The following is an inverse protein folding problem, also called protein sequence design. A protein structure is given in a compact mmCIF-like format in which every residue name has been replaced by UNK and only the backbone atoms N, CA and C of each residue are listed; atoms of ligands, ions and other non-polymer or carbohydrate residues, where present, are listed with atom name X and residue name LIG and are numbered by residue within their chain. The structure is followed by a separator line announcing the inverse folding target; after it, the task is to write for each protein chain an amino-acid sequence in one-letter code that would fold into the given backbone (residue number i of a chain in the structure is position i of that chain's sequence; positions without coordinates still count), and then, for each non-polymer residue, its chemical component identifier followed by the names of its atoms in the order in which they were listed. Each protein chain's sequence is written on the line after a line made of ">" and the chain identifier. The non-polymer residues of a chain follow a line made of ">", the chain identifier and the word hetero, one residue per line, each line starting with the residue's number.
data_IF_303414115241
#
_entry.id   IF_303414115241
#
_cell.length_a   1.000
_cell.length_b   1.000
_cell.length_c   1.000
_cell.angle_alpha   90.00
_cell.angle_beta   90.00
_cell.angle_gamma   90.00
#
_symmetry.space_group_name_H-M   'P 1'
#
loop_
_entity.id
_entity.type
_entity.pdbx_description
1 polymer ?
#
# COMPACT_ATOMS: atom_id res chain seq x y z
N UNK A 1 -33.30 9.41 39.83
CA UNK A 1 -32.27 9.78 38.66
C UNK A 1 -32.55 7.96 37.88
N UNK A 2 -32.79 7.96 36.68
CA UNK A 2 -32.81 6.77 36.18
C UNK A 2 -31.08 6.31 35.82
N UNK A 3 -30.74 5.20 35.93
CA UNK A 3 -29.21 4.67 36.24
C UNK A 3 -29.44 3.16 35.33
N UNK A 4 -28.79 3.59 34.20
CA UNK A 4 -28.55 1.89 33.20
C UNK A 4 -27.73 1.20 33.30
N UNK A 5 -27.73 0.39 33.62
CA UNK A 5 -26.24 -0.42 33.93
C UNK A 5 -26.00 -1.62 33.01
N UNK A 6 -25.10 -1.93 32.09
CA UNK A 6 -24.29 -2.59 31.03
C UNK A 6 -23.41 -2.90 31.30
N UNK A 7 -22.86 -4.40 30.90
CA UNK A 7 -21.62 -4.78 31.30
C UNK A 7 -21.19 -4.53 29.19
N UNK A 8 -21.65 -4.40 28.49
CA UNK A 8 -21.21 -3.84 27.01
C UNK A 8 -22.45 -3.44 25.88
N UNK A 9 -21.93 -3.19 25.08
CA UNK A 9 -22.96 -2.30 23.70
C UNK A 9 -22.64 -3.08 22.69
N UNK A 10 -23.33 -3.73 22.13
CA UNK A 10 -23.00 -4.67 20.82
C UNK A 10 -23.97 -4.45 19.99
N UNK A 11 -23.54 -4.21 18.98
CA UNK A 11 -24.31 -3.90 17.20
C UNK A 11 -24.85 -5.32 17.21
N UNK A 12 -26.44 -4.91 16.53
CA UNK A 12 -27.24 -5.78 16.15
C UNK A 12 -26.44 -6.91 15.40
N UNK A 13 -26.01 -8.26 15.45
CA UNK A 13 -25.47 -9.18 14.40
C UNK A 13 -24.28 -9.26 15.02
N UNK A 14 -23.53 -8.36 15.43
CA UNK A 14 -22.07 -8.10 15.89
C UNK A 14 -21.19 -9.65 16.42
N UNK A 15 -20.35 -10.07 16.83
CA UNK A 15 -19.83 -11.04 17.13
C UNK A 15 -18.56 -10.76 18.62
N UNK A 16 -18.67 -9.22 18.33
CA UNK A 16 -17.57 -8.48 19.51
C UNK A 16 -18.35 -7.23 20.09
N UNK A 17 -18.57 -6.78 21.30
CA UNK A 17 -18.80 -5.90 21.70
C UNK A 17 -18.16 -4.35 21.38
N UNK A 18 -18.68 -3.22 20.73
CA UNK A 18 -18.20 -1.95 20.43
C UNK A 18 -17.66 -1.61 22.02
N UNK A 19 -18.37 -1.27 22.80
CA UNK A 19 -18.04 -0.89 24.50
C UNK A 19 -17.80 -2.19 25.00
N UNK A 20 -16.51 -2.29 25.77
CA UNK A 20 -16.97 -3.35 27.21
C UNK A 20 -16.70 -2.80 28.30
N UNK A 21 -17.61 -2.57 29.42
CA UNK A 21 -17.17 -1.80 30.44
C UNK A 21 -16.81 -3.35 31.71
N UNK A 22 -15.87 -2.92 32.44
CA UNK A 22 -15.30 -3.42 33.51
C UNK A 22 -16.08 -3.46 34.45
N UNK A 23 -16.72 -4.70 35.33
CA UNK A 23 -17.79 -4.63 36.66
C UNK A 23 -17.01 -4.53 37.54
N UNK A 24 -15.33 -4.04 37.37
CA UNK A 24 -14.73 -4.47 38.98
C UNK A 24 -14.46 -2.79 39.67
N UNK A 25 -13.78 -1.98 38.06
CA UNK A 25 -13.48 -0.76 38.53
C UNK A 25 -14.12 0.27 37.62
N UNK A 26 -15.49 -0.11 36.75
CA UNK A 26 -15.82 1.02 36.40
C UNK A 26 -15.29 1.10 34.78
N UNK A 27 -13.92 1.10 34.35
CA UNK A 27 -12.79 1.47 33.07
C UNK A 27 -14.12 0.68 32.17
N UNK A 28 -13.83 1.60 31.18
CA UNK A 28 -14.60 1.07 29.59
C UNK A 28 -13.19 0.83 28.37
N UNK A 29 -13.63 0.22 27.73
CA UNK A 29 -12.93 -0.64 26.44
C UNK A 29 -13.58 -0.08 25.25
N UNK A 30 -13.40 1.09 24.73
CA UNK A 30 -14.30 1.42 23.52
C UNK A 30 -13.35 0.75 22.24
N UNK A 31 -14.31 -0.21 21.37
CA UNK A 31 -13.33 -0.53 20.17
C UNK A 31 -13.75 0.48 19.10
N UNK A 32 -12.82 1.50 19.22
CA UNK A 32 -12.95 2.57 18.62
C UNK A 32 -11.97 2.67 17.25
N UNK A 33 -12.85 2.30 15.83
CA UNK A 33 -11.52 2.70 14.57
C UNK A 33 -11.50 3.40 14.11
N UNK A 34 -11.73 4.66 14.49
CA UNK A 34 -11.68 6.26 13.54
C UNK A 34 -11.04 6.97 14.47
N UNK A 35 -10.12 7.23 15.78
CA UNK A 35 -9.72 7.50 16.55
C UNK A 35 -8.63 8.09 17.01
N UNK A 36 -7.82 6.69 16.73
CA UNK A 36 -6.28 6.84 16.43
C UNK A 36 -5.65 7.71 15.80
N UNK A 37 -4.94 8.52 16.43
CA UNK A 37 -3.71 9.92 16.52
C UNK A 37 -2.60 8.58 15.43
N UNK A 38 -1.85 9.03 14.42
CA UNK A 38 -0.57 8.39 13.97
C UNK A 38 -1.08 6.63 13.52
N UNK A 39 -2.17 6.82 12.61
CA UNK A 39 -2.23 5.36 12.40
C UNK A 39 -1.81 4.80 11.03
N UNK A 40 -1.94 6.11 10.18
CA UNK A 40 -0.74 5.63 8.91
C UNK A 40 0.35 5.79 8.95
N UNK A 41 1.01 4.54 8.57
CA UNK A 41 2.20 4.43 8.57
C UNK A 41 3.15 5.14 7.18
N UNK A 42 2.92 5.44 6.59
CA UNK A 42 3.34 5.94 5.09
C UNK A 42 3.49 7.22 4.83
N UNK A 43 4.74 7.96 4.92
CA UNK A 43 5.02 9.03 4.99
C UNK A 43 4.67 9.56 3.41
N UNK A 44 4.64 11.14 3.29
CA UNK A 44 4.05 11.75 2.60
C UNK A 44 2.65 10.64 1.95
N UNK A 45 1.83 10.22 2.25
CA UNK A 45 1.03 9.54 1.43
C UNK A 45 -0.49 10.34 0.91
N UNK A 46 -0.26 11.76 0.93
CA UNK A 46 -1.13 12.68 -0.14
C UNK A 46 -0.33 13.34 -0.75
N UNK A 47 1.12 12.83 -1.48
CA UNK A 47 1.78 13.47 -2.04
C UNK A 47 2.13 14.84 -2.12
N UNK A 48 2.43 15.48 -0.55
CA UNK A 48 2.42 16.70 -0.92
C UNK A 48 3.70 17.14 -0.73
N UNK A 49 4.84 16.56 -0.58
CA UNK A 49 6.10 16.97 -0.60
C UNK A 49 6.90 16.49 -1.52
N UNK A 50 7.50 17.72 -2.09
CA UNK A 50 8.29 16.98 -3.41
C UNK A 50 9.46 18.17 -3.11
N UNK A 51 10.72 18.03 -2.25
CA UNK A 51 11.89 18.84 -2.29
C UNK A 51 12.74 18.50 -3.26
N UNK A 52 12.93 17.81 -3.75
CA UNK A 52 13.89 17.46 -4.98
C UNK A 52 13.86 18.27 -5.58
N UNK A 53 12.41 18.17 -6.76
CA UNK A 53 11.84 18.73 -7.76
C UNK A 53 10.63 17.68 -8.03
N UNK A 54 9.53 18.21 -8.54
CA UNK A 54 8.68 18.23 -8.82
C UNK A 54 8.31 17.10 -10.11
N UNK A 55 9.18 16.84 -10.45
CA UNK A 55 9.47 16.25 -12.21
C UNK A 55 10.88 15.47 -12.57
N UNK A 56 10.73 14.31 -12.77
CA UNK A 56 11.98 13.99 -13.63
C UNK A 56 11.70 12.87 -14.72
N UNK A 57 12.42 13.38 -16.17
CA UNK A 57 11.77 12.43 -17.28
C UNK A 57 12.71 11.80 -17.88
N UNK A 58 12.54 10.40 -18.77
CA UNK A 58 13.60 9.86 -19.34
C UNK A 58 14.05 8.92 -18.75
N UNK A 59 13.40 8.10 -17.43
CA UNK A 59 13.20 7.43 -16.48
C UNK A 59 13.34 5.59 -17.40
N UNK A 60 14.36 5.08 -17.13
CA UNK A 60 14.61 3.88 -17.51
C UNK A 60 14.92 2.63 -16.69
N UNK A 61 15.01 2.96 -15.53
CA UNK A 61 15.79 1.72 -14.58
C UNK A 61 14.93 2.41 -13.02
N UNK A 62 15.99 1.87 -12.04
CA UNK A 62 15.68 2.35 -10.74
C UNK A 62 16.04 3.08 -10.24
N UNK A 63 15.28 4.49 -9.66
CA UNK A 63 16.27 5.56 -8.92
C UNK A 63 15.28 6.15 -8.03
N UNK A 64 15.28 6.75 -7.33
CA UNK A 64 14.31 7.80 -6.61
C UNK A 64 14.24 9.37 -7.58
N UNK A 65 13.38 9.00 -8.40
CA UNK A 65 13.03 10.47 -8.62
C UNK A 65 12.57 11.70 -8.44
N UNK A 66 12.91 13.04 -8.82
CA UNK A 66 11.94 13.74 -8.52
C UNK A 66 10.66 13.88 -8.82
N UNK A 67 9.74 14.02 -7.78
CA UNK A 67 8.92 14.15 -7.69
C UNK A 67 7.76 14.06 -6.06
N UNK A 68 7.09 13.46 -5.76
CA UNK A 68 6.55 13.37 -4.37
C UNK A 68 7.67 12.16 -3.43
N UNK A 69 8.20 13.08 -2.76
CA UNK A 69 9.03 12.44 -2.02
C UNK A 69 9.05 11.20 -1.19
N UNK A 70 9.83 9.86 -0.85
CA UNK A 70 9.93 9.03 0.16
C UNK A 70 9.26 7.95 -0.64
N UNK A 71 9.19 8.46 -2.21
CA UNK A 71 8.60 7.42 -3.53
C UNK A 71 10.15 7.02 -4.18
N UNK A 72 10.09 5.26 -4.37
CA UNK A 72 11.19 4.92 -5.51
C UNK A 72 10.78 4.56 -6.66
N UNK A 73 11.21 4.43 -7.57
CA UNK A 73 10.72 4.05 -8.54
C UNK A 73 11.75 2.40 -8.90
N UNK A 74 11.33 1.51 -8.87
CA UNK A 74 11.48 -0.04 -9.16
C UNK A 74 12.02 -0.64 -10.81
N UNK A 75 12.81 -0.92 -11.50
CA UNK A 75 12.91 -2.52 -12.17
C UNK A 75 13.39 -1.90 -13.37
N UNK A 76 13.33 -2.37 -14.59
CA UNK A 76 14.56 -2.05 -15.88
C UNK A 76 13.59 -2.70 -17.38
N UNK A 77 13.63 -2.49 -18.09
CA UNK A 77 13.18 -2.68 -19.24
C UNK A 77 11.66 -2.70 -19.81
N UNK A 78 11.10 -1.69 -18.68
CA UNK A 78 9.74 -0.71 -19.02
C UNK A 78 9.12 0.12 -20.02
N UNK A 79 10.47 0.12 -20.91
CA UNK A 79 10.35 1.49 -21.76
C UNK A 79 10.96 2.61 -21.25
N UNK A 80 10.33 4.10 -21.68
CA UNK A 80 10.52 4.94 -20.68
C UNK A 80 9.48 5.76 -19.76
N UNK A 81 9.47 6.34 -19.01
CA UNK A 81 8.19 7.70 -18.13
C UNK A 81 9.19 8.37 -17.47
N UNK A 82 8.19 8.96 -17.19
CA UNK A 82 8.33 10.56 -16.82
C UNK A 82 7.21 10.37 -15.12
N UNK A 83 8.13 10.65 -14.13
CA UNK A 83 7.54 10.97 -12.63
C UNK A 83 7.08 11.45 -12.33
N UNK A 84 6.46 12.65 -11.82
CA UNK A 84 6.06 13.86 -11.34
C UNK A 84 4.73 14.08 -10.36
N UNK A 85 4.96 14.92 -9.54
CA UNK A 85 3.49 15.41 -8.64
C UNK A 85 2.93 16.24 -9.36
N UNK A 86 1.45 15.68 -9.98
CA UNK A 86 0.77 16.32 -10.28
C UNK A 86 -0.80 16.56 -9.36
N UNK A 87 -1.33 18.22 -9.61
CA UNK A 87 -2.62 18.44 -9.18
C UNK A 87 -3.10 17.80 -9.63
N UNK A 88 -3.86 16.61 -10.68
CA UNK A 88 -4.54 15.66 -10.78
C UNK A 88 -5.01 15.06 -9.57
N UNK A 89 -6.15 15.07 -8.69
CA UNK A 89 -6.03 14.50 -7.46
C UNK A 89 -7.83 14.18 -7.22
N UNK A 90 -8.18 13.19 -6.31
CA UNK A 90 -9.83 13.31 -5.84
C UNK A 90 -9.72 14.32 -4.69
N UNK A 91 -11.19 14.23 -4.71
CA UNK A 91 -11.51 15.00 -3.60
C UNK A 91 -10.75 14.70 -2.26
N UNK A 92 -10.49 15.74 -1.65
CA UNK A 92 -9.71 15.89 -0.03
C UNK A 92 -8.28 15.80 -0.31
N UNK A 93 -8.07 15.86 -1.30
CA UNK A 93 -6.46 15.75 -1.96
C UNK A 93 -5.87 16.97 -2.72
N UNK A 94 -4.71 17.80 -2.70
CA UNK A 94 -4.32 18.45 -3.76
C UNK A 94 -3.24 17.99 -4.44
N UNK A 95 -2.86 16.75 -4.86
CA UNK A 95 -1.44 16.33 -5.13
C UNK A 95 -1.47 14.71 -4.91
N UNK A 96 -1.07 13.98 -6.38
CA UNK A 96 -0.90 12.88 -6.63
C UNK A 96 0.43 12.45 -7.32
N UNK A 97 0.98 11.21 -6.99
CA UNK A 97 2.31 10.94 -7.40
C UNK A 97 1.52 10.10 -9.08
N UNK A 98 2.38 10.88 -10.32
CA UNK A 98 2.14 10.46 -11.54
C UNK A 98 3.08 9.76 -12.36
N UNK A 99 3.12 8.83 -12.93
CA UNK A 99 3.71 8.02 -14.04
C UNK A 99 2.72 8.22 -15.20
N UNK A 100 3.92 8.71 -16.70
CA UNK A 100 3.39 8.84 -17.68
C UNK A 100 4.45 8.01 -18.25
N UNK A 101 4.28 7.35 -19.56
CA UNK A 101 4.65 6.40 -20.14
C UNK A 101 5.01 7.28 -21.44
N UNK A 102 6.43 7.40 -21.54
CA UNK A 102 6.69 8.57 -22.67
C UNK A 102 7.41 7.77 -23.64
N UNK A 103 8.38 6.58 -23.25
CA UNK A 103 8.37 5.17 -24.56
C UNK A 103 7.92 3.84 -24.31
N UNK A 104 6.94 3.55 -25.17
CA UNK A 104 5.98 2.19 -24.49
C UNK A 104 6.60 1.10 -24.85
N UNK A 105 6.63 0.17 -24.33
CA UNK A 105 7.51 -1.38 -24.10
C UNK A 105 5.80 -2.39 -24.29
N UNK A 106 5.38 -2.63 -25.78
CA UNK A 106 4.45 -3.95 -25.78
C UNK A 106 5.12 -4.89 -25.95
N UNK A 107 6.38 -5.43 -25.55
CA UNK A 107 6.72 -6.50 -25.86
C UNK A 107 7.90 -6.63 -24.98
N UNK A 108 7.22 -7.56 -23.61
CA UNK A 108 8.06 -7.08 -22.51
C UNK A 108 8.78 -8.50 -22.65
N UNK A 109 9.75 -8.53 -22.13
CA UNK A 109 11.26 -9.48 -21.33
C UNK A 109 10.65 -10.02 -20.41
N UNK A 110 11.19 -11.27 -19.91
CA UNK A 110 11.11 -11.84 -19.14
C UNK A 110 11.17 -11.13 -17.52
N UNK A 111 12.38 -10.25 -17.51
CA UNK A 111 12.71 -9.68 -16.60
C UNK A 111 12.13 -7.97 -16.34
N UNK A 112 11.26 -7.84 -17.36
CA UNK A 112 10.92 -6.36 -17.70
C UNK A 112 10.41 -6.41 -16.12
N UNK A 113 10.31 -5.11 -15.40
CA UNK A 113 9.53 -4.77 -14.54
C UNK A 113 9.65 -3.00 -14.34
N UNK A 114 8.27 -2.68 -13.73
CA UNK A 114 8.16 -1.39 -13.14
C UNK A 114 7.23 -1.01 -12.05
N UNK A 115 7.72 -0.80 -10.91
CA UNK A 115 7.15 -0.95 -9.63
C UNK A 115 7.29 0.43 -8.97
N UNK A 116 6.36 1.34 -8.41
CA UNK A 116 6.36 2.52 -7.13
C UNK A 116 6.90 1.36 -5.87
N UNK A 117 7.58 2.15 -5.09
CA UNK A 117 7.63 1.45 -3.67
C UNK A 117 7.97 2.56 -2.69
N UNK A 118 7.33 2.15 -1.37
CA UNK A 118 7.75 3.07 -0.52
C UNK A 118 8.65 1.80 0.84
N UNK A 119 9.32 2.36 1.37
CA UNK A 119 10.28 1.82 2.71
C UNK A 119 10.12 2.11 3.73
N UNK A 120 9.64 1.14 4.83
CA UNK A 120 9.47 1.49 6.44
C UNK A 120 10.36 0.93 7.18
N UNK A 121 10.72 1.33 7.50
CA UNK A 121 11.99 1.27 8.47
C UNK A 121 11.14 0.45 10.17
N UNK A 122 11.89 -0.62 10.57
CA UNK A 122 11.83 -1.95 11.21
C UNK A 122 10.80 -1.06 12.52
N UNK A 123 12.11 0.19 13.32
CA UNK A 123 11.17 0.34 14.26
C UNK A 123 10.21 1.41 14.28
N UNK A 124 9.28 1.93 12.93
CA UNK A 124 7.85 2.19 12.74
C UNK A 124 6.78 1.38 12.29
N UNK A 125 7.22 -0.42 12.31
CA UNK A 125 6.81 -1.32 11.81
C UNK A 125 6.01 -2.39 13.22
N UNK A 126 6.36 -1.81 14.65
CA UNK A 126 6.64 -2.55 15.32
C UNK A 126 5.08 -3.18 15.99
N UNK A 127 4.05 -2.13 15.91
CA UNK A 127 3.06 -2.62 16.15
C UNK A 127 1.83 -3.32 15.30
N UNK A 128 2.60 -3.81 14.12
CA UNK A 128 1.90 -4.78 13.60
C UNK A 128 2.58 -6.86 14.36
N UNK A 129 3.06 -6.39 15.18
CA UNK A 129 3.33 -7.75 16.37
C UNK A 129 4.20 -8.71 15.53
N UNK A 130 4.16 -8.56 14.25
CA UNK A 130 4.88 -9.76 13.28
C UNK A 130 5.74 -10.76 14.14
N UNK A 131 5.58 -12.17 13.51
CA UNK A 131 6.53 -13.11 14.28
C UNK A 131 5.93 -13.35 15.36
N UNK A 132 5.02 -13.24 16.15
CA UNK A 132 4.13 -13.82 16.98
C UNK A 132 3.01 -13.71 17.04
N UNK A 133 2.38 -14.68 18.01
CA UNK A 133 0.94 -15.14 18.29
C UNK A 133 0.14 -13.81 18.16
N UNK A 134 0.14 -12.93 18.62
CA UNK A 134 -0.56 -11.58 18.71
C UNK A 134 -0.72 -10.89 17.27
N UNK A 135 0.48 -11.20 16.35
CA UNK A 135 0.30 -10.49 14.95
C UNK A 135 -0.69 -10.10 14.36
N UNK A 136 -0.94 -8.57 13.80
CA UNK A 136 -2.35 -8.04 13.53
C UNK A 136 -1.57 -7.92 11.79
N UNK A 137 -3.94 -8.17 11.33
CA UNK A 137 -3.75 -7.73 9.65
C UNK A 137 -3.19 -6.20 9.54
N UNK A 138 -3.13 -6.26 8.29
CA UNK A 138 -2.10 -5.06 7.52
C UNK A 138 -3.27 -4.21 6.79
N UNK A 139 -4.02 -2.96 6.71
CA UNK A 139 -5.19 -2.21 6.42
C UNK A 139 -4.33 -0.71 5.25
N UNK A 140 -3.92 -1.76 3.83
CA UNK A 140 -3.79 -0.56 2.87
C UNK A 140 -4.74 -0.06 2.00
N UNK A 141 -5.14 1.19 2.36
CA UNK A 141 -6.06 1.53 1.60
C UNK A 141 -5.30 2.79 0.80
N UNK A 142 -5.80 3.47 -0.63
CA UNK A 142 -5.32 4.30 -0.99
C UNK A 142 -5.94 4.82 -2.49
N UNK A 143 -6.03 5.71 -3.32
CA UNK A 143 -6.62 6.28 -4.30
C UNK A 143 -5.78 5.98 -5.26
N UNK A 144 -6.31 5.40 -6.86
CA UNK A 144 -5.54 5.73 -7.74
C UNK A 144 -6.44 5.66 -8.93
N UNK A 145 -5.84 6.22 -9.84
CA UNK A 145 -6.48 7.02 -11.17
C UNK A 145 -5.80 6.04 -12.23
N UNK A 146 -6.21 5.78 -13.47
CA UNK A 146 -5.47 5.21 -14.35
C UNK A 146 -6.17 5.35 -15.88
N UNK A 147 -5.19 5.58 -17.04
CA UNK A 147 -6.13 5.32 -18.36
C UNK A 147 -5.62 4.15 -18.96
N UNK A 148 -5.17 2.99 -18.62
CA UNK A 148 -4.84 1.95 -18.71
C UNK A 148 -6.02 1.14 -17.55
N UNK A 149 -6.72 0.29 -17.89
CA UNK A 149 -7.80 -0.36 -17.40
C UNK A 149 -7.01 -1.74 -17.08
N UNK A 150 -7.19 -2.79 -15.94
CA UNK A 150 -7.13 -3.91 -15.72
C UNK A 150 -7.24 -4.34 -14.70
N UNK A 151 -5.98 -5.39 -14.00
CA UNK A 151 -5.67 -6.08 -12.69
C UNK A 151 -4.03 -5.34 -12.76
N UNK A 152 -3.87 -4.89 -11.46
CA UNK A 152 -2.89 -4.29 -10.94
C UNK A 152 -2.30 -5.25 -9.57
N UNK A 153 -1.40 -5.61 -9.10
CA UNK A 153 -1.09 -6.10 -8.13
C UNK A 153 -0.10 -4.95 -7.37
N UNK A 154 -0.40 -5.30 -5.99
CA UNK A 154 0.21 -4.80 -4.89
C UNK A 154 0.87 -5.63 -3.79
N UNK A 155 1.90 -5.31 -3.31
CA UNK A 155 2.93 -6.11 -2.57
C UNK A 155 3.39 -6.02 -1.03
N UNK A 156 3.05 -6.37 -0.04
CA UNK A 156 3.73 -6.19 1.13
C UNK A 156 5.44 -7.10 0.98
N UNK A 157 6.36 -6.54 1.19
CA UNK A 157 7.65 -7.50 1.36
C UNK A 157 8.27 -6.92 2.78
N UNK A 158 8.40 -8.16 3.69
CA UNK A 158 9.57 -8.34 4.65
C UNK A 158 10.75 -7.98 3.88
N UNK A 159 11.66 -7.36 4.46
CA UNK A 159 12.85 -7.25 3.88
C UNK A 159 14.50 -8.62 5.09
N UNK A 160 13.09 -8.39 6.58
CA UNK A 160 14.25 -9.03 7.34
C UNK A 160 14.01 -10.59 7.18
N UNK A 161 13.05 -10.66 6.86
CA UNK A 161 12.56 -12.01 7.00
C UNK A 161 12.31 -13.03 5.08
N UNK A 162 12.92 -12.03 4.21
CA UNK A 162 12.75 -12.61 3.18
C UNK A 162 11.05 -12.92 2.71
N UNK A 163 10.25 -12.44 3.14
CA UNK A 163 8.88 -12.65 3.17
C UNK A 163 8.23 -11.88 2.43
N UNK A 164 6.73 -12.45 1.75
CA UNK A 164 6.26 -11.64 1.04
C UNK A 164 4.24 -11.68 0.74
N UNK A 165 3.66 -10.81 0.73
CA UNK A 165 2.18 -10.96 0.44
C UNK A 165 1.66 -10.23 -0.67
N UNK A 166 0.89 -10.80 -1.28
CA UNK A 166 0.50 -9.75 -2.61
C UNK A 166 -0.79 -9.95 -2.89
N UNK A 167 -1.66 -8.94 -3.21
CA UNK A 167 -2.97 -8.60 -3.50
C UNK A 167 -3.55 -8.04 -4.75
N UNK A 168 -4.11 -8.46 -5.71
CA UNK A 168 -4.55 -7.72 -6.59
C UNK A 168 -5.53 -6.53 -6.31
N UNK A 169 -5.79 -5.77 -7.12
CA UNK A 169 -7.14 -4.63 -7.50
C UNK A 169 -7.33 -4.07 -8.94
N UNK A 170 -8.44 -4.08 -9.27
CA UNK A 170 -8.94 -3.96 -10.83
C UNK A 170 -9.19 -2.70 -10.87
N UNK A 171 -8.45 -1.76 -11.98
CA UNK A 171 -8.64 -0.58 -12.41
C UNK A 171 -10.00 -0.79 -13.75
N UNK A 172 -10.90 -0.35 -13.26
CA UNK A 172 -12.32 -0.67 -14.09
C UNK A 172 -12.30 0.82 -15.00
N UNK A 173 -12.22 1.61 -14.64
CA UNK A 173 -12.53 2.96 -15.09
C UNK A 173 -11.35 4.08 -15.48
N UNK A 174 -11.63 5.33 -15.84
CA UNK A 174 -10.42 6.11 -15.85
C UNK A 174 -10.39 7.32 -14.68
N UNK A 175 -11.25 6.99 -13.63
CA UNK A 175 -11.73 7.94 -12.72
C UNK A 175 -10.77 7.54 -11.71
N UNK A 176 -10.99 8.60 -11.10
CA UNK A 176 -10.40 8.13 -9.15
C UNK A 176 -11.27 7.16 -8.51
N UNK A 177 -10.45 6.37 -7.81
CA UNK A 177 -11.29 4.92 -7.23
C UNK A 177 -10.59 5.09 -6.17
N UNK A 178 -10.93 4.49 -4.94
CA UNK A 178 -10.55 4.12 -3.52
C UNK A 178 -10.51 3.08 -3.74
N UNK A 179 -9.43 1.89 -3.24
CA UNK A 179 -9.34 0.60 -3.20
C UNK A 179 -8.73 0.36 -1.52
N UNK A 180 -9.07 -0.36 -1.42
CA UNK A 180 -8.86 -1.02 0.69
C UNK A 180 -8.34 -2.56 0.14
N UNK A 181 -7.27 -2.69 0.45
CA UNK A 181 -6.56 -4.12 0.49
C UNK A 181 -6.10 -4.82 2.00
N UNK A 182 -7.02 -5.57 3.04
CA UNK A 182 -6.62 -6.23 3.32
C UNK A 182 -5.90 -7.70 3.52
N UNK A 183 -4.21 -7.33 4.22
CA UNK A 183 -3.57 -8.45 3.97
C UNK A 183 -3.58 -9.32 5.93
N UNK A 184 -3.11 -10.37 5.28
CA UNK A 184 -3.53 -11.18 6.83
C UNK A 184 -2.21 -11.06 7.76
N UNK A 185 -2.73 -11.14 9.17
CA UNK A 185 -0.94 -10.75 9.94
C UNK A 185 -0.39 -12.48 9.60
N UNK A 186 1.10 -12.44 10.19
CA UNK A 186 2.03 -13.15 9.78
C UNK A 186 2.62 -13.57 11.13
N UNK A 187 2.65 -14.45 11.85
CA UNK A 187 2.86 -14.72 12.80
C UNK A 187 4.77 -15.53 12.82
N UNK A 188 5.22 -15.35 11.46
CA UNK A 188 6.51 -15.96 11.22
C UNK A 188 7.42 -14.95 11.30
N UNK A 189 8.64 -14.85 11.66
CA UNK A 189 9.58 -14.06 11.57
C UNK A 189 9.24 -12.75 11.78
N UNK A 190 9.87 -12.08 12.66
CA UNK A 190 9.87 -10.69 13.57
C UNK A 190 10.50 -9.53 12.48
N UNK A 191 9.72 -8.38 12.76
CA UNK A 191 10.35 -7.37 11.85
C UNK A 191 11.49 -6.39 12.99
N UNK A 192 13.13 -6.46 12.68
CA UNK A 192 13.88 -5.89 13.23
C UNK A 192 13.38 -4.76 13.92
N UNK A 193 13.63 -4.36 15.31
CA UNK A 193 13.50 -2.68 15.73
C UNK A 193 14.59 -1.75 15.75
N UNK A 194 14.81 -1.69 14.41
CA UNK A 194 15.94 -0.64 13.91
C UNK A 194 15.50 0.48 13.25
N UNK A 195 16.46 1.25 12.40
CA UNK A 195 16.25 2.07 11.46
C UNK A 195 16.41 1.84 10.14
N UNK A 196 16.64 0.24 9.85
CA UNK A 196 16.80 -0.43 8.24
C UNK A 196 15.65 -0.19 7.87
N UNK A 197 15.30 -1.15 6.73
CA UNK A 197 14.54 -0.96 5.89
C UNK A 197 13.91 -2.60 6.40
N UNK A 198 12.86 -2.97 7.11
CA UNK A 198 12.10 -4.13 7.55
C UNK A 198 10.96 -4.04 6.45
N UNK A 199 9.97 -3.30 6.07
CA UNK A 199 9.04 -3.30 5.10
C UNK A 199 8.45 -2.68 4.10
N UNK A 200 8.73 -3.01 2.38
CA UNK A 200 8.14 -2.48 1.57
C UNK A 200 6.70 -2.95 1.21
N UNK A 201 5.83 -1.14 1.01
CA UNK A 201 4.78 -1.12 0.21
C UNK A 201 5.10 -1.15 -1.20
N UNK A 202 4.53 -1.96 -2.43
CA UNK A 202 4.97 -2.17 -3.44
C UNK A 202 4.03 -1.94 -4.44
N UNK A 203 3.74 -0.89 -5.77
CA UNK A 203 2.94 -1.13 -6.53
C UNK A 203 3.49 -1.54 -7.78
N UNK A 204 2.88 -2.49 -8.27
CA UNK A 204 3.40 -3.15 -9.63
C UNK A 204 2.43 -2.03 -10.96
N UNK A 205 3.37 -2.12 -12.25
CA UNK A 205 3.13 -1.56 -12.98
C UNK A 205 3.05 -1.98 -14.41
N UNK A 206 4.54 -2.93 -14.22
CA UNK A 206 4.89 -3.50 -15.27
C UNK A 206 5.68 -4.81 -14.63
N UNK A 207 4.90 -6.47 -15.45
CA UNK A 207 5.85 -7.46 -14.85
C UNK A 207 5.81 -8.21 -16.21
N UNK A 208 7.11 -8.65 -16.41
CA UNK A 208 7.58 -9.68 -17.62
C UNK A 208 6.92 -11.43 -16.67
N UNK A 209 7.44 -12.57 -17.76
CA UNK A 209 6.95 -13.91 -16.99
C UNK A 209 8.29 -14.40 -16.38
N UNK A 210 9.61 -13.53 -15.71
CA UNK A 210 10.00 -14.11 -14.19
C UNK A 210 9.02 -13.82 -13.15
N UNK A 211 8.19 -12.86 -13.22
CA UNK A 211 7.49 -12.26 -11.96
C UNK A 211 5.75 -12.89 -12.04
N UNK A 212 5.61 -13.41 -13.16
CA UNK A 212 4.15 -13.63 -13.09
C UNK A 212 3.71 -15.66 -13.82
N UNK A 213 5.01 -16.05 -13.98
CA UNK A 213 4.89 -17.62 -14.28
C UNK A 213 4.19 -18.41 -13.11
N UNK A 214 3.91 -18.03 -12.22
CA UNK A 214 4.02 -18.58 -10.64
C UNK A 214 1.83 -18.44 -10.51
N UNK A 215 1.66 -18.80 -9.47
CA UNK A 215 0.14 -18.88 -9.01
C UNK A 215 0.66 -17.24 -7.53
N UNK A 216 0.07 -16.45 -8.16
CA UNK A 216 -0.07 -15.42 -6.99
C UNK A 216 0.27 -15.36 -5.26
N UNK A 217 1.24 -14.97 -5.04
CA UNK A 217 0.95 -15.22 -3.34
C UNK A 217 0.37 -14.79 -2.22
N UNK A 218 -0.75 -14.94 -1.64
CA UNK A 218 -1.43 -14.12 -1.99
C UNK A 218 -1.92 -14.38 -0.09
N UNK A 219 -1.17 -15.39 0.72
CA UNK A 219 -0.58 -15.54 2.18
C UNK A 219 0.75 -15.58 2.31
N UNK A 220 1.48 -15.04 3.31
CA UNK A 220 2.61 -14.61 3.65
C UNK A 220 3.77 -15.40 3.60
N UNK A 221 4.11 -15.68 3.04
CA UNK A 221 5.78 -16.97 2.65
C UNK A 221 6.76 -16.34 2.04
N UNK A 222 7.68 -17.02 1.89
CA UNK A 222 9.25 -16.79 1.26
C UNK A 222 8.73 -16.01 0.14
N UNK A 223 9.91 -14.67 -0.04
CA UNK A 223 9.73 -14.27 -1.24
C UNK A 223 9.91 -14.72 -2.53
N UNK A 224 9.43 -15.05 -4.17
CA UNK A 224 9.59 -15.68 -4.86
C UNK A 224 9.44 -14.11 -5.89
N UNK A 225 10.00 -14.41 -7.04
CA UNK A 225 9.32 -13.72 -8.43
C UNK A 225 9.04 -14.36 -9.12
N UNK A 226 8.71 -15.56 -9.40
CA UNK A 226 7.64 -15.71 -10.27
C UNK A 226 6.00 -15.89 -9.63
N UNK A 227 6.00 -15.46 -8.03
CA UNK A 227 4.82 -15.65 -7.54
C UNK A 227 4.16 -14.27 -7.31
N UNK A 228 5.01 -12.90 -7.78
CA UNK A 228 4.95 -12.25 -6.98
C UNK A 228 4.25 -10.67 -7.56
N UNK A 229 3.64 -11.23 -8.79
CA UNK A 229 2.73 -9.91 -10.18
C UNK A 229 2.02 -10.97 -10.77
N UNK A 230 1.66 -11.84 -10.89
CA UNK A 230 0.62 -13.07 -11.44
C UNK A 230 -0.49 -11.95 -11.63
N UNK A 231 -0.95 -12.23 -13.23
CA UNK A 231 -1.94 -11.35 -13.34
C UNK A 231 -1.96 -9.24 -13.64
N UNK A 232 -0.98 -9.29 -13.64
CA UNK A 232 -0.57 -7.43 -13.91
C UNK A 232 -0.55 -7.31 -15.22
N UNK A 233 -1.62 -6.16 -15.27
CA UNK A 233 -1.29 -5.79 -16.75
C UNK A 233 -0.09 -4.88 -16.88
N UNK A 234 0.08 -5.01 -18.41
CA UNK A 234 1.29 -4.28 -18.92
C UNK A 234 0.86 -2.52 -19.21
N UNK A 235 0.86 -2.11 -18.27
CA UNK A 235 1.03 -0.52 -17.79
C UNK A 235 1.91 0.21 -19.08
N UNK A 236 3.01 -0.41 -19.46
CA UNK A 236 4.05 0.15 -20.46
C UNK A 236 3.79 0.17 -21.76
N UNK A 237 2.54 -0.46 -22.48
CA UNK A 237 2.12 -0.76 -23.75
C UNK A 237 1.76 0.56 -24.83
N UNK A 238 1.64 1.73 -23.90
CA UNK A 238 1.44 2.63 -24.67
C UNK A 238 1.59 4.28 -24.58
N UNK A 239 2.03 4.81 -25.28
CA UNK A 239 2.52 6.38 -24.41
C UNK A 239 1.26 6.82 -24.43
N UNK A 240 0.04 6.56 -24.27
CA UNK A 240 -1.16 7.55 -23.67
C UNK A 240 -1.62 7.06 -22.18
N UNK A 241 -0.65 6.13 -21.83
CA UNK A 241 -1.13 5.54 -20.62
C UNK A 241 -0.26 6.22 -19.52
N UNK A 242 -1.34 6.53 -18.60
CA UNK A 242 -0.47 7.83 -17.36
C UNK A 242 -1.48 7.01 -16.00
N UNK A 243 -0.67 6.58 -14.76
CA UNK A 243 -0.96 6.11 -13.75
C UNK A 243 -0.82 6.73 -12.64
N UNK A 244 -1.98 6.86 -11.68
CA UNK A 244 -1.75 8.07 -10.67
C UNK A 244 -2.19 7.58 -9.62
N UNK A 245 -1.58 8.15 -8.33
CA UNK A 245 -1.35 7.22 -6.90
C UNK A 245 -1.74 8.72 -5.77
N UNK A 246 -2.54 8.58 -4.58
CA UNK A 246 -2.96 9.25 -3.66
C UNK A 246 -3.35 8.77 -2.05
N UNK A 247 -3.61 9.29 -1.45
CA UNK A 247 -4.03 9.13 -0.01
C UNK A 247 -3.74 7.48 0.52
N UNK A 248 -2.54 7.45 -0.07
CA UNK A 248 -2.02 5.93 0.52
C UNK A 248 -1.70 5.74 2.25
N UNK A 249 -2.22 4.97 2.75
CA UNK A 249 -2.59 4.58 4.37
C UNK A 249 -2.09 3.01 4.35
N UNK A 250 -1.00 2.84 5.04
CA UNK A 250 -1.00 1.38 5.46
C UNK A 250 -0.87 1.80 7.21
N UNK A 251 -2.63 0.72 7.56
CA UNK A 251 -2.48 1.01 9.33
C UNK A 251 -2.61 -0.56 9.59
N UNK A 252 -2.55 -0.66 10.88
CA UNK A 252 -2.59 -1.86 11.92
C UNK A 252 -4.22 -1.94 11.65
N UNK A 253 -4.72 -3.30 11.54
CA UNK A 253 -6.37 -3.70 11.77
C UNK A 253 -6.40 -4.44 9.87
N UNK A 254 -8.09 -4.68 10.39
CA UNK A 254 -8.86 -5.41 9.28
C UNK A 254 -9.82 -4.69 8.79
N UNK A 255 -10.20 -3.33 8.83
CA UNK A 255 -10.76 -2.50 8.49
C UNK A 255 -9.56 -0.95 8.53
N UNK A 256 -9.75 -0.29 6.60
CA UNK A 256 -8.62 1.10 5.94
C UNK A 256 -10.25 2.02 7.21
N UNK A 257 -9.49 2.74 7.54
CA UNK A 257 -10.23 4.01 8.23
C UNK A 257 -10.04 5.02 6.93
N UNK A 258 -10.45 6.28 7.76
CA UNK A 258 -10.49 7.39 7.20
C UNK A 258 -8.97 7.90 7.02
N UNK A 259 -8.37 8.40 5.38
CA UNK A 259 -7.31 8.76 5.54
C UNK A 259 -6.55 9.99 6.80
N UNK A 260 -5.95 9.32 7.53
CA UNK A 260 -5.40 10.46 7.86
C UNK A 260 -4.04 12.01 7.87
N UNK A 261 -4.64 12.96 7.31
CA UNK A 261 -3.46 14.04 7.08
C UNK A 261 -2.66 13.90 7.88
N UNK A 262 -1.57 14.17 7.81
CA UNK A 262 -0.28 13.88 8.62
C UNK A 262 0.55 15.59 8.65
N UNK A 263 0.20 16.52 9.30
CA UNK A 263 1.10 17.43 9.49
C UNK A 263 2.49 17.47 8.99
#
# INVERSE_FOLDING_TARGET
>A
MSEIKVNSIKGVGASAAAITVNNTDGTCTANITNNLSNRNLIINGAMQVAQRGTSDSGITGSQYADGPDRYKLGGSSFGTVTVSQSTDSPDGFSNSYKVDVTTANGSLSAGSLLEIQQSLEGQNVQAFAKGTSAAKQYALSFYVKSTKTGTYVAMLLDHDNNRMVCKTYTVSDTNWNRYTLIFPADTTGAFDNNNEKSLSVKFALVAGTSFTSGTLQTTWGTSANATSRVGQVNFADSTSNEWYLTGLQLEVGSVATDFEHRS
#
